data_IF_695490771713
#
_entry.id   IF_695490771713
#
_cell.length_a   1.000
_cell.length_b   1.000
_cell.length_c   1.000
_cell.angle_alpha   90.00
_cell.angle_beta   90.00
_cell.angle_gamma   90.00
#
_symmetry.space_group_name_H-M   'P 1'
#
loop_
_entity.id
_entity.type
_entity.pdbx_description
1 polymer ?
#
# COMPACT_ATOMS: atom_id res chain seq x y z
N UNK A 1 21.94 -13.19 20.94
CA UNK A 1 21.29 -12.07 20.64
C UNK A 1 20.87 -11.31 19.65
N UNK A 2 21.36 -11.68 18.29
CA UNK A 2 20.74 -10.80 16.89
C UNK A 2 19.68 -11.14 16.68
N UNK A 3 18.93 -12.67 17.04
CA UNK A 3 17.83 -13.31 16.24
C UNK A 3 16.54 -13.24 16.52
N UNK A 4 16.77 -12.14 17.89
CA UNK A 4 15.53 -12.03 18.23
C UNK A 4 15.17 -10.17 18.40
N UNK A 5 16.05 -9.06 18.17
CA UNK A 5 16.21 -8.03 16.98
C UNK A 5 15.21 -8.29 15.91
N UNK A 6 16.24 -9.36 14.99
CA UNK A 6 15.52 -9.11 13.86
C UNK A 6 14.44 -9.36 13.79
N UNK A 7 13.52 -10.49 14.29
CA UNK A 7 12.31 -10.33 14.14
C UNK A 7 11.34 -9.77 14.98
N UNK A 8 11.98 -8.61 15.99
CA UNK A 8 10.92 -7.82 16.22
C UNK A 8 11.04 -6.63 15.22
N UNK A 9 12.03 -6.62 14.22
CA UNK A 9 12.37 -5.09 13.84
C UNK A 9 10.87 -5.78 12.37
N UNK A 10 11.30 -6.83 11.99
CA UNK A 10 9.94 -7.80 10.89
C UNK A 10 8.69 -7.44 11.31
N UNK A 11 7.89 -7.52 12.81
CA UNK A 11 6.86 -7.57 13.42
C UNK A 11 6.62 -6.44 13.23
N UNK A 12 7.69 -5.12 13.92
CA UNK A 12 7.55 -3.50 13.51
C UNK A 12 7.05 -3.34 12.02
N UNK A 13 7.63 -3.36 11.30
CA UNK A 13 8.00 -3.49 10.13
C UNK A 13 6.23 -3.48 9.23
N UNK A 14 5.70 -4.84 9.68
CA UNK A 14 4.71 -5.16 9.44
C UNK A 14 3.56 -4.42 9.86
N UNK A 15 3.45 -4.07 11.09
CA UNK A 15 3.02 -3.29 12.25
C UNK A 15 2.56 -1.83 11.34
N UNK A 16 3.74 -1.30 11.45
CA UNK A 16 3.24 0.17 10.71
C UNK A 16 3.02 -0.08 8.91
N UNK A 17 3.38 -0.96 8.50
CA UNK A 17 3.01 -0.94 6.83
C UNK A 17 1.30 -1.31 7.25
N UNK A 18 0.96 -2.21 8.35
CA UNK A 18 -0.94 -2.48 8.09
C UNK A 18 -1.76 -1.21 8.63
N UNK A 19 -0.86 -0.11 9.25
CA UNK A 19 -1.52 0.76 9.72
C UNK A 19 -1.33 2.27 8.64
N UNK A 20 -0.09 2.09 7.78
CA UNK A 20 0.03 2.79 6.43
C UNK A 20 -1.34 2.14 5.88
N UNK A 21 -1.72 0.76 4.75
CA UNK A 21 -2.96 0.42 4.22
C UNK A 21 -3.99 0.74 5.30
N UNK A 22 -4.40 0.71 6.69
CA UNK A 22 -5.52 0.96 7.17
C UNK A 22 -5.47 2.29 6.61
N UNK A 23 -4.98 3.05 6.79
CA UNK A 23 -4.89 4.66 7.02
C UNK A 23 -5.62 4.86 5.26
N UNK A 24 -4.85 4.04 4.11
CA UNK A 24 -5.54 4.58 3.11
C UNK A 24 -7.07 3.58 2.75
N UNK A 25 -7.46 3.24 3.82
CA UNK A 25 -9.01 2.59 3.27
C UNK A 25 -9.51 3.58 4.07
N UNK A 26 -9.46 4.64 5.07
CA UNK A 26 -10.29 5.23 6.10
C UNK A 26 -10.15 6.39 4.54
N UNK A 27 -11.81 6.81 4.24
CA UNK A 27 -12.38 7.32 2.91
C UNK A 27 -12.56 8.69 3.28
N UNK A 28 -11.22 9.33 4.30
CA UNK A 28 -11.64 10.79 4.31
C UNK A 28 -11.16 11.72 3.40
N UNK A 29 -11.10 11.38 1.93
CA UNK A 29 -11.14 12.05 0.59
C UNK A 29 -12.35 12.70 0.54
N UNK A 30 -13.70 12.82 1.59
CA UNK A 30 -14.76 13.51 1.23
C UNK A 30 -14.41 14.89 2.16
N UNK A 31 -13.44 14.85 2.93
CA UNK A 31 -13.31 15.68 3.20
C UNK A 31 -11.57 16.90 3.11
N UNK A 32 -11.26 17.90 2.54
CA UNK A 32 -10.50 18.23 1.93
C UNK A 32 -9.26 18.14 3.26
N UNK A 33 -9.26 19.16 4.39
CA UNK A 33 -8.23 19.05 5.07
C UNK A 33 -7.60 17.50 6.16
N UNK A 34 -9.23 16.87 5.75
CA UNK A 34 -8.61 15.70 6.37
C UNK A 34 -8.03 14.89 5.34
N UNK A 35 -8.59 14.41 4.14
CA UNK A 35 -7.24 14.37 2.94
C UNK A 35 -6.12 14.57 3.22
N UNK A 36 -5.28 15.93 3.75
CA UNK A 36 -4.43 16.01 3.69
C UNK A 36 -3.26 15.61 4.67
N UNK A 37 -3.66 15.48 5.74
CA UNK A 37 -3.51 14.60 7.62
C UNK A 37 -3.31 13.16 7.03
N UNK A 38 -4.38 12.47 6.65
CA UNK A 38 -4.04 11.15 5.83
C UNK A 38 -2.90 10.83 5.14
N UNK A 39 -3.14 11.78 4.40
CA UNK A 39 -1.65 11.61 3.90
C UNK A 39 -0.50 11.50 4.11
N UNK A 40 -0.67 12.61 4.77
CA UNK A 40 0.65 12.60 5.70
C UNK A 40 0.78 11.54 7.14
N UNK A 41 -0.09 11.01 7.56
CA UNK A 41 -0.44 9.99 8.70
C UNK A 41 0.45 9.09 7.49
N UNK A 42 -0.33 8.80 6.55
CA UNK A 42 0.15 7.72 5.56
C UNK A 42 1.64 7.61 5.23
N UNK A 43 2.47 8.77 4.83
CA UNK A 43 3.57 8.78 4.46
C UNK A 43 4.40 8.22 5.64
N UNK A 44 3.79 8.97 6.67
CA UNK A 44 5.32 8.69 8.16
C UNK A 44 4.60 7.36 8.40
N UNK A 45 3.85 6.85 8.52
CA UNK A 45 3.92 5.02 8.46
C UNK A 45 4.57 4.53 7.76
N UNK A 46 4.25 4.59 6.11
CA UNK A 46 5.60 4.26 5.53
C UNK A 46 7.01 4.36 5.46
N UNK A 47 7.41 5.57 6.07
CA UNK A 47 8.65 5.88 6.77
C UNK A 47 9.12 5.38 7.84
N UNK A 48 7.87 4.93 8.45
CA UNK A 48 8.42 3.96 10.09
C UNK A 48 8.69 2.90 9.64
N UNK A 49 7.45 2.18 8.79
CA UNK A 49 7.85 1.23 8.76
C UNK A 49 9.22 0.81 7.60
N UNK A 50 9.82 1.85 7.00
CA UNK A 50 11.04 1.18 6.31
C UNK A 50 12.40 1.53 7.12
N UNK A 51 12.15 2.01 8.38
CA UNK A 51 13.14 1.79 9.12
C UNK A 51 13.71 1.14 10.18
N UNK A 52 12.44 0.24 10.16
CA UNK A 52 12.82 -1.55 10.39
C UNK A 52 13.45 -2.46 9.43
N UNK A 53 13.66 -1.85 8.28
CA UNK A 53 13.74 -2.51 7.24
C UNK A 53 15.39 -2.19 7.04
N UNK A 54 16.17 -3.56 6.80
CA UNK A 54 17.73 -3.48 6.78
C UNK A 54 18.45 -3.37 5.40
N UNK A 55 17.77 -4.06 4.28
CA UNK A 55 17.89 -3.85 2.76
C UNK A 55 17.54 -2.52 2.16
N UNK A 56 18.25 -2.82 0.58
CA UNK A 56 17.97 -1.73 -0.23
C UNK A 56 16.46 -2.50 -0.61
N UNK A 57 16.03 -0.61 -1.29
CA UNK A 57 14.58 -0.37 -1.87
C UNK A 57 14.44 0.45 -2.49
N UNK A 58 13.33 0.53 -3.48
CA UNK A 58 13.19 1.93 -4.01
C UNK A 58 11.90 2.74 -3.66
N UNK A 59 11.38 1.73 -2.64
CA UNK A 59 10.26 2.33 -1.92
C UNK A 59 10.42 4.07 -1.50
N UNK A 60 11.70 3.97 -0.86
CA UNK A 60 11.98 5.57 -0.11
C UNK A 60 11.77 6.46 -1.72
N UNK A 61 12.11 6.36 -2.40
CA UNK A 61 11.73 7.21 -4.02
C UNK A 61 10.76 7.60 -4.69
N UNK A 62 10.27 6.45 -4.28
CA UNK A 62 8.72 6.30 -5.14
C UNK A 62 7.81 7.27 -4.08
N UNK A 63 7.66 7.20 -2.51
CA UNK A 63 6.90 7.69 -1.48
C UNK A 63 7.31 8.96 -1.63
N UNK A 64 8.79 9.42 -2.01
CA UNK A 64 9.32 11.28 -2.52
C UNK A 64 8.38 11.60 -3.76
N UNK A 65 8.16 10.65 -4.71
CA UNK A 65 7.85 11.06 -5.81
C UNK A 65 5.97 11.12 -6.17
N UNK A 66 4.95 10.44 -5.10
CA UNK A 66 4.29 10.44 -4.85
C UNK A 66 3.84 11.84 -3.81
N UNK A 67 4.51 12.05 -2.82
CA UNK A 67 4.77 13.49 -1.90
C UNK A 67 4.78 14.03 -3.11
N UNK A 68 5.30 14.18 -4.11
CA UNK A 68 5.65 15.37 -5.07
C UNK A 68 4.29 15.64 -5.37
N UNK A 69 3.71 14.13 -6.27
CA UNK A 69 2.56 14.40 -7.11
C UNK A 69 1.17 15.06 -5.91
N UNK A 70 1.36 14.68 -4.51
CA UNK A 70 0.09 15.41 -3.79
C UNK A 70 0.43 16.78 -3.79
N UNK A 71 1.93 17.53 -3.66
CA UNK A 71 1.56 19.27 -3.93
C UNK A 71 1.29 19.64 -5.10
N UNK A 72 1.47 18.97 -6.36
CA UNK A 72 0.96 19.52 -7.66
C UNK A 72 -0.15 19.15 -7.28
N UNK A 73 -0.95 18.53 -6.81
CA UNK A 73 -2.59 18.84 -6.71
C UNK A 73 -3.07 19.61 -6.16
N UNK A 74 -2.41 20.49 -5.50
CA UNK A 74 -2.78 21.99 -4.79
C UNK A 74 -2.82 23.21 -5.61
N UNK A 75 -2.43 23.08 -7.18
CA UNK A 75 -2.12 23.79 -8.26
C UNK A 75 -3.69 23.94 -9.19
N UNK A 76 -4.09 25.32 -9.26
CA UNK A 76 -5.49 25.13 -9.57
C UNK A 76 -5.22 24.85 -11.39
N UNK A 77 -5.67 23.79 -11.60
CA UNK A 77 -5.47 22.68 -12.84
C UNK A 77 -6.84 22.33 -13.53
N UNK A 78 -6.89 22.21 -14.76
CA UNK A 78 -7.83 21.72 -15.26
C UNK A 78 -8.54 20.27 -15.64
N UNK A 79 -9.76 20.00 -15.78
CA UNK A 79 -10.06 18.63 -15.97
C UNK A 79 -9.62 17.64 -16.26
N UNK A 80 -8.79 18.26 -17.57
CA UNK A 80 -8.06 16.44 -18.00
C UNK A 80 -6.82 16.74 -17.46
N UNK A 81 -6.09 17.91 -16.85
CA UNK A 81 -4.84 17.34 -16.11
C UNK A 81 -4.92 16.88 -14.97
N UNK A 82 -6.19 16.79 -14.21
CA UNK A 82 -6.51 16.27 -12.97
C UNK A 82 -6.61 14.56 -13.18
N UNK A 83 -7.69 14.20 -14.37
CA UNK A 83 -7.71 12.61 -14.60
C UNK A 83 -6.60 12.04 -14.91
N UNK A 84 -5.44 12.32 -15.57
CA UNK A 84 -4.36 12.13 -15.74
C UNK A 84 -3.42 11.96 -14.50
N UNK A 85 -3.51 13.23 -13.46
CA UNK A 85 -2.78 13.22 -12.32
C UNK A 85 -3.35 12.36 -11.43
N UNK A 86 -4.61 12.01 -11.31
CA UNK A 86 -5.12 10.74 -10.69
C UNK A 86 -4.63 9.33 -11.52
N UNK A 87 -4.66 9.25 -12.26
CA UNK A 87 -3.86 8.05 -13.28
C UNK A 87 -2.63 7.83 -12.57
N UNK A 88 -1.85 8.85 -12.69
CA UNK A 88 -0.36 8.57 -12.44
C UNK A 88 0.06 8.20 -10.92
N UNK A 89 -0.77 8.90 -9.65
CA UNK A 89 -1.06 9.21 -8.61
C UNK A 89 -1.27 7.27 -8.34
N UNK A 90 -2.34 6.51 -8.96
CA UNK A 90 -2.41 5.24 -8.84
C UNK A 90 -1.20 4.27 -8.92
N UNK A 91 -0.64 5.03 -10.18
CA UNK A 91 0.22 4.24 -10.42
C UNK A 91 1.67 4.34 -9.98
N UNK A 92 1.86 5.27 -9.25
CA UNK A 92 2.70 5.71 -7.89
C UNK A 92 2.38 4.67 -7.23
N UNK A 93 1.35 5.16 -6.53
CA UNK A 93 0.99 4.01 -5.50
C UNK A 93 0.89 2.43 -5.75
N UNK A 94 1.02 1.38 -6.40
CA UNK A 94 1.44 0.66 -7.21
C UNK A 94 2.57 0.01 -6.85
N UNK A 95 3.86 1.11 -7.37
CA UNK A 95 4.63 0.68 -7.14
C UNK A 95 5.26 0.71 -6.01
N UNK A 96 4.95 1.86 -4.76
CA UNK A 96 5.09 2.00 -3.75
C UNK A 96 4.76 0.21 -3.06
N UNK A 97 3.17 0.15 -3.17
CA UNK A 97 2.96 -1.25 -2.88
C UNK A 97 3.59 -2.37 -3.11
N UNK A 98 3.97 -2.84 -4.24
CA UNK A 98 4.55 -3.77 -4.51
C UNK A 98 6.25 -3.80 -4.30
N UNK A 99 6.84 -2.65 -3.72
CA UNK A 99 8.22 -2.67 -3.31
C UNK A 99 8.26 -3.41 -1.93
N UNK A 100 6.63 -2.86 -0.91
CA UNK A 100 6.53 -3.03 0.30
C UNK A 100 6.35 -4.63 0.17
N UNK A 101 5.56 -5.07 -0.88
CA UNK A 101 5.32 -6.52 -1.52
C UNK A 101 6.44 -7.32 -1.40
N UNK A 102 7.30 -6.62 -2.19
CA UNK A 102 8.87 -7.37 -2.57
C UNK A 102 9.50 -7.85 -0.78
N UNK A 103 9.51 -6.95 0.26
CA UNK A 103 9.76 -6.92 1.45
C UNK A 103 9.35 -8.01 2.12
N UNK A 104 8.07 -8.19 1.77
CA UNK A 104 7.43 -8.70 2.57
C UNK A 104 7.24 -10.25 1.93
N UNK A 105 7.01 -10.29 1.05
CA UNK A 105 7.74 -11.95 0.01
C UNK A 105 9.05 -12.47 1.11
N UNK A 106 9.90 -11.27 0.93
CA UNK A 106 11.36 -12.03 1.36
C UNK A 106 11.14 -12.33 3.35
N UNK A 107 10.20 -11.50 3.92
CA UNK A 107 9.97 -11.82 5.24
C UNK A 107 9.25 -12.98 5.63
N UNK A 108 8.41 -13.25 4.68
CA UNK A 108 7.81 -14.87 4.54
C UNK A 108 8.50 -15.73 4.32
N UNK A 109 9.36 -15.39 3.20
CA UNK A 109 10.23 -16.86 2.84
C UNK A 109 11.17 -16.84 4.15
N UNK A 110 11.99 -15.82 4.92
CA UNK A 110 12.96 -16.15 6.00
C UNK A 110 12.02 -16.76 7.61
N UNK A 111 10.79 -16.60 7.03
CA UNK A 111 9.82 -17.41 7.88
C UNK A 111 9.55 -18.64 7.53
N UNK A 112 9.27 -19.04 6.87
CA UNK A 112 8.92 -20.00 6.19
C UNK A 112 7.55 -20.36 6.65
N UNK A 113 6.90 -18.90 5.95
CA UNK A 113 5.57 -18.62 6.37
C UNK A 113 4.66 -18.79 5.03
N UNK A 114 3.45 -19.31 4.92
CA UNK A 114 2.18 -19.15 4.06
C UNK A 114 2.61 -19.08 2.45
N UNK A 115 3.89 -18.87 2.01
CA UNK A 115 4.33 -18.52 0.74
C UNK A 115 3.52 -18.38 -0.17
N UNK A 116 2.31 -16.85 0.04
CA UNK A 116 1.43 -16.47 -0.71
C UNK A 116 2.04 -15.30 -1.39
N UNK A 117 2.69 -14.31 -0.81
CA UNK A 117 2.37 -13.17 -0.90
C UNK A 117 2.61 -12.78 -2.32
N UNK A 118 3.56 -13.43 -3.06
CA UNK A 118 3.85 -13.15 -4.36
C UNK A 118 2.77 -13.42 -5.45
N UNK A 119 1.90 -14.43 -5.09
CA UNK A 119 0.78 -14.82 -6.02
C UNK A 119 -0.39 -13.22 -5.33
N UNK A 120 -0.66 -12.93 -4.28
CA UNK A 120 -1.66 -12.33 -3.82
C UNK A 120 -1.24 -10.93 -4.46
N UNK A 121 0.22 -10.22 -4.80
CA UNK A 121 0.79 -8.93 -5.04
C UNK A 121 0.46 -9.05 -6.89
N UNK A 122 0.56 -10.05 -7.35
CA UNK A 122 0.14 -10.14 -8.82
C UNK A 122 -1.27 -10.29 -9.12
N UNK A 123 -2.09 -10.48 -8.26
CA UNK A 123 -3.18 -10.05 -8.41
C UNK A 123 -3.75 -8.99 -8.00
N UNK A 124 -2.80 -8.36 -7.34
CA UNK A 124 -3.10 -6.92 -7.48
C UNK A 124 -2.59 -5.98 -7.95
N UNK A 125 -1.38 -6.11 -8.24
CA UNK A 125 -0.59 -5.72 -9.77
C UNK A 125 -1.63 -5.46 -10.72
N UNK A 126 -2.36 -6.43 -11.10
CA UNK A 126 -3.41 -6.77 -12.34
C UNK A 126 -4.52 -6.15 -12.30
N UNK A 127 -5.32 -6.23 -11.30
CA UNK A 127 -6.32 -5.56 -10.97
C UNK A 127 -5.89 -3.92 -10.91
N UNK A 128 -5.22 -3.09 -10.20
CA UNK A 128 -4.98 -2.11 -10.06
C UNK A 128 -4.21 -1.12 -11.60
N UNK A 129 -3.60 -2.25 -12.37
CA UNK A 129 -2.95 -1.79 -13.71
C UNK A 129 -4.59 -1.88 -14.63
N UNK A 130 -5.18 -2.79 -14.54
CA UNK A 130 -6.61 -2.73 -14.90
C UNK A 130 -7.85 -1.66 -14.72
N UNK A 131 -7.67 -1.03 -13.28
CA UNK A 131 -8.57 -0.02 -13.08
C UNK A 131 -7.38 1.26 -13.45
N UNK A 132 -6.38 1.81 -13.49
CA UNK A 132 -6.20 2.58 -14.00
C UNK A 132 -5.49 2.81 -15.37
N UNK A 133 -5.85 1.49 -16.23
CA UNK A 133 -6.24 1.45 -17.36
C UNK A 133 -7.64 2.14 -17.97
N UNK A 134 -8.46 1.42 -17.26
CA UNK A 134 -10.01 1.78 -17.32
C UNK A 134 -10.21 3.38 -17.19
N UNK A 135 -9.59 4.17 -16.31
CA UNK A 135 -9.57 5.37 -16.16
C UNK A 135 -8.60 6.01 -17.12
N UNK A 136 -7.87 6.02 -17.48
CA UNK A 136 -6.91 6.47 -18.75
C UNK A 136 -8.21 6.55 -20.51
N UNK A 137 -8.98 5.65 -19.88
CA UNK A 137 -10.43 6.22 -21.41
C UNK A 137 -11.25 7.08 -20.90
N UNK A 138 -11.51 7.14 -19.42
CA UNK A 138 -12.94 7.56 -19.13
C UNK A 138 -12.99 9.16 -19.53
N UNK A 139 -12.06 10.21 -20.29
CA UNK A 139 -11.78 11.86 -20.40
C UNK A 139 -12.70 11.65 -21.42
N UNK A 140 -13.30 10.34 -22.69
CA UNK A 140 -14.59 10.46 -23.79
C UNK A 140 -15.38 9.98 -23.66
N UNK A 141 -16.43 9.56 -22.43
CA UNK A 141 -17.37 8.96 -21.58
C UNK A 141 -18.49 10.59 -21.27
N UNK A 142 -19.68 10.46 -21.11
CA UNK A 142 -20.54 11.06 -20.47
C UNK A 142 -20.14 11.06 -19.02
N UNK A 143 -20.45 12.28 -18.32
CA UNK A 143 -20.22 12.32 -17.21
C UNK A 143 -20.80 11.36 -15.73
N UNK A 144 -22.22 11.28 -16.04
CA UNK A 144 -22.98 10.22 -15.71
C UNK A 144 -21.59 8.68 -15.78
N UNK A 145 -21.57 7.79 -16.87
CA UNK A 145 -20.87 6.81 -17.15
C UNK A 145 -19.37 6.88 -16.24
N UNK A 146 -18.59 7.86 -16.52
CA UNK A 146 -17.67 8.34 -15.62
C UNK A 146 -17.47 8.31 -14.47
N UNK A 147 -18.35 8.83 -13.46
CA UNK A 147 -18.60 8.55 -12.12
C UNK A 147 -18.71 7.58 -11.60
N UNK A 148 -19.58 6.26 -12.14
CA UNK A 148 -19.65 5.38 -12.09
C UNK A 148 -18.82 4.77 -12.32
N UNK A 149 -17.55 4.29 -13.73
CA UNK A 149 -16.10 3.47 -13.77
C UNK A 149 -15.06 4.04 -12.66
N UNK A 150 -15.73 5.42 -12.17
CA UNK A 150 -14.53 5.96 -11.25
C UNK A 150 -14.93 5.06 -9.90
N UNK A 151 -16.61 4.99 -9.65
CA UNK A 151 -16.77 4.17 -8.33
C UNK A 151 -16.41 2.85 -8.62
N UNK A 152 -16.55 2.16 -9.66
CA UNK A 152 -16.17 0.50 -9.50
C UNK A 152 -14.86 0.23 -9.57
N UNK A 153 -13.82 1.27 -10.20
CA UNK A 153 -12.15 1.48 -9.63
C UNK A 153 -11.94 1.25 -8.43
N UNK A 154 -12.53 2.23 -7.68
CA UNK A 154 -12.45 2.44 -6.64
C UNK A 154 -12.70 1.65 -5.29
N UNK A 155 -13.95 1.07 -5.62
CA UNK A 155 -14.60 -0.45 -5.03
C UNK A 155 -13.25 -1.44 -5.32
N UNK A 156 -13.08 -1.55 -6.44
CA UNK A 156 -11.84 -2.73 -6.50
C UNK A 156 -10.92 -2.62 -5.88
N UNK A 157 -10.19 -1.12 -5.78
CA UNK A 157 -9.25 -0.80 -5.05
C UNK A 157 -8.95 -0.85 -3.65
N UNK A 158 -10.64 -0.63 -3.43
CA UNK A 158 -10.84 -1.05 -2.11
C UNK A 158 -10.38 -2.69 -1.54
N UNK A 159 -11.20 -3.46 -1.96
CA UNK A 159 -11.60 -4.96 -1.58
C UNK A 159 -10.02 -5.03 -1.92
N UNK A 160 -8.90 -4.52 -2.92
CA UNK A 160 -7.89 -5.07 -3.06
C UNK A 160 -7.27 -4.97 -1.73
N UNK A 161 -6.85 -3.20 -1.21
CA UNK A 161 -6.16 -3.32 -0.05
C UNK A 161 -6.97 -3.87 1.36
N UNK A 162 -8.36 -3.90 0.93
CA UNK A 162 -8.70 -4.93 2.37
C UNK A 162 -7.93 -6.03 2.22
N UNK A 163 -7.67 -6.74 1.14
CA UNK A 163 -7.42 -8.57 1.06
C UNK A 163 -5.96 -8.33 1.27
N UNK A 164 -5.02 -7.78 1.10
CA UNK A 164 -3.88 -7.07 1.38
C UNK A 164 -3.34 -7.07 2.80
N UNK A 165 -4.02 -6.14 3.45
CA UNK A 165 -4.35 -5.78 4.83
C UNK A 165 -4.47 -7.25 6.24
N UNK A 166 -5.35 -8.28 5.49
CA UNK A 166 -5.45 -9.14 5.99
C UNK A 166 -4.44 -10.44 5.37
N UNK A 167 -3.72 -10.60 4.78
CA UNK A 167 -2.43 -10.93 4.20
C UNK A 167 -1.58 -10.81 5.31
N UNK A 168 -1.51 -9.21 5.28
CA UNK A 168 -0.38 -8.62 6.55
C UNK A 168 -0.58 -9.33 7.61
N UNK A 169 -1.67 -8.86 8.53
CA UNK A 169 -2.12 -9.49 9.44
C UNK A 169 -1.85 -11.09 9.40
N UNK A 170 -2.16 -12.34 8.58
CA UNK A 170 -2.34 -13.40 8.65
C UNK A 170 -0.50 -13.87 8.91
N UNK A 171 0.43 -13.00 8.11
CA UNK A 171 2.08 -13.30 8.47
C UNK A 171 2.38 -12.99 9.60
N UNK A 172 2.03 -11.92 9.69
CA UNK A 172 2.61 -10.79 11.80
C UNK A 172 2.08 -12.04 12.87
N UNK A 173 0.75 -12.57 12.32
CA UNK A 173 0.31 -14.08 13.31
C UNK A 173 0.77 -15.19 13.07
N UNK A 174 1.45 -15.53 12.25
CA UNK A 174 2.05 -16.74 11.55
C UNK A 174 3.85 -16.31 12.06
N UNK A 175 4.47 -15.80 12.52
CA UNK A 175 5.76 -15.26 12.52
C UNK A 175 5.70 -14.87 14.51
N UNK A 176 4.58 -14.79 15.05
CA UNK A 176 4.31 -14.59 16.48
C UNK A 176 3.63 -15.77 17.29
N UNK A 177 3.13 -16.89 16.06
CA UNK A 177 2.94 -18.12 16.50
C UNK A 177 4.51 -18.89 17.06
N UNK A 178 5.58 -18.51 15.57
CA UNK A 178 6.85 -19.48 15.96
C UNK A 178 7.66 -18.73 16.45
N UNK A 179 7.26 -17.70 17.52
CA UNK A 179 7.96 -16.74 18.39
C UNK A 179 7.14 -17.92 20.03
N UNK A 180 6.12 -17.73 19.90
CA UNK A 180 5.65 -18.73 21.08
C UNK A 180 6.12 -19.91 21.08
N UNK A 181 6.15 -21.02 20.14
CA UNK A 181 6.76 -22.37 20.33
C UNK A 181 7.77 -22.63 20.33
N UNK A 182 8.49 -21.70 20.65
CA UNK A 182 10.49 -22.14 20.83
C UNK A 182 10.62 -21.69 22.71
N UNK A 183 9.40 -21.36 23.33
CA UNK A 183 9.63 -21.24 24.84
C UNK A 183 10.03 -22.51 25.58
N UNK A 184 10.88 -23.11 25.80
CA UNK A 184 10.74 -24.31 26.44
C UNK A 184 10.17 -24.55 27.45
N UNK A 185 9.02 -25.12 27.75
CA UNK A 185 8.43 -25.95 28.65
C UNK A 185 9.79 -26.07 30.06
N UNK A 186 9.57 -25.13 31.01
CA UNK A 186 10.30 -25.19 31.89
C UNK A 186 9.96 -26.62 33.34
#
# INVERSE_FOLDING_TARGET
>A
MIVMDEKYRHLEFLKWLSIALCLKLVLLNIVPFAFYIQQFLFYSALFKSLSYFKGKTLAKNLIFIDIGLLFVNLLPINIVISTWQLVITVIVEIFIILEFGKIVAEIERQYKALQTTSRILTIYQWLVLGVAAGWTFIMNVDYFSMIIFVSIGAILLFIANVRLLFHLQRIRKSIKFTMKSRIPLK
#
